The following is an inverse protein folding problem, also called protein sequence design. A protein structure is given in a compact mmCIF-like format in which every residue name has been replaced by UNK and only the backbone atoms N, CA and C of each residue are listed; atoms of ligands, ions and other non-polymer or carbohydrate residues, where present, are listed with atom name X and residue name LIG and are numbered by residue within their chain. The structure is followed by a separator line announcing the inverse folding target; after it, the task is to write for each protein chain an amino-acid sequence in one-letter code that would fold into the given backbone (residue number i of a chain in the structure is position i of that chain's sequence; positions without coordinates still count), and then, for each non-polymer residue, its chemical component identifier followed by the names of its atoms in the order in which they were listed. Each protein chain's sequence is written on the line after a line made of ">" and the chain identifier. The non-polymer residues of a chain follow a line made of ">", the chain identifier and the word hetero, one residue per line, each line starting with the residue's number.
data_IF_574621419187
#
_entry.id   IF_574621419187
#
_cell.length_a   1.000
_cell.length_b   1.000
_cell.length_c   1.000
_cell.angle_alpha   90.00
_cell.angle_beta   90.00
_cell.angle_gamma   90.00
#
_symmetry.space_group_name_H-M   'P 1'
#
loop_
_entity.id
_entity.type
_entity.pdbx_description
1 polymer ?
#
# COMPACT_ATOMS: atom_id res chain seq x y z
N UNK A 1 -14.17 19.53 -17.42
CA UNK A 1 -14.70 18.50 -17.44
C UNK A 1 -14.80 17.38 -19.03
N UNK A 2 -14.20 16.58 -18.62
CA UNK A 2 -13.93 16.22 -20.23
C UNK A 2 -14.76 15.16 -20.46
N UNK A 3 -15.79 15.50 -21.73
CA UNK A 3 -16.49 15.00 -22.27
C UNK A 3 -16.69 13.08 -22.61
N UNK A 4 -15.59 13.03 -22.92
CA UNK A 4 -15.29 11.50 -22.55
C UNK A 4 -15.24 11.06 -21.02
N UNK A 5 -14.87 11.68 -19.88
CA UNK A 5 -15.37 11.27 -18.71
C UNK A 5 -17.26 11.40 -18.54
N UNK A 6 -17.85 12.01 -19.35
CA UNK A 6 -19.64 12.19 -18.91
C UNK A 6 -20.11 10.98 -19.65
N UNK A 7 -19.33 10.48 -20.87
CA UNK A 7 -19.61 9.42 -21.55
C UNK A 7 -19.60 8.19 -20.92
N UNK A 8 -18.00 8.27 -20.55
CA UNK A 8 -18.01 6.83 -19.58
C UNK A 8 -18.55 7.10 -18.62
N UNK A 9 -19.16 7.89 -17.44
CA UNK A 9 -20.43 8.08 -16.92
C UNK A 9 -21.61 7.54 -17.30
N UNK A 10 -21.95 8.12 -18.12
CA UNK A 10 -23.12 7.63 -18.78
C UNK A 10 -23.36 6.27 -19.69
N UNK A 11 -22.30 5.74 -19.96
CA UNK A 11 -22.04 4.47 -20.05
C UNK A 11 -22.25 3.37 -19.16
N UNK A 12 -21.51 3.91 -17.71
CA UNK A 12 -21.26 3.16 -16.66
C UNK A 12 -22.92 3.37 -15.75
N UNK A 13 -23.76 4.83 -16.08
CA UNK A 13 -24.64 4.69 -15.91
C UNK A 13 -26.07 3.57 -16.27
N UNK A 14 -25.85 3.56 -17.83
CA UNK A 14 -26.97 2.91 -18.72
C UNK A 14 -26.65 1.29 -18.76
N UNK A 15 -25.27 1.08 -18.52
CA UNK A 15 -25.20 -0.45 -17.86
C UNK A 15 -25.92 -0.98 -16.90
N UNK A 16 -25.69 0.03 -15.78
CA UNK A 16 -26.18 0.38 -14.34
C UNK A 16 -27.25 -0.08 -13.95
N UNK A 17 -28.34 0.89 -15.28
CA UNK A 17 -29.70 1.09 -15.00
C UNK A 17 -30.56 -0.16 -16.02
N UNK A 18 -29.53 -0.65 -16.89
CA UNK A 18 -30.28 -2.18 -17.63
C UNK A 18 -30.05 -3.15 -17.04
N UNK A 19 -28.99 -2.99 -15.72
CA UNK A 19 -29.60 -3.83 -14.45
C UNK A 19 -30.19 -3.90 -13.47
N UNK A 20 -30.70 -2.33 -13.75
CA UNK A 20 -32.26 -2.02 -12.52
C UNK A 20 -32.97 -2.86 -13.17
N UNK A 21 -33.71 -2.75 -14.39
CA UNK A 21 -34.69 -3.28 -15.06
C UNK A 21 -34.75 -4.45 -15.17
N UNK A 22 -33.92 -5.23 -14.99
CA UNK A 22 -33.76 -6.81 -15.24
C UNK A 22 -34.13 -7.03 -13.92
N UNK A 23 -35.59 -8.01 -13.77
CA UNK A 23 -35.49 -8.36 -12.34
C UNK A 23 -34.85 -9.19 -11.61
N UNK A 24 -34.60 -9.59 -10.70
CA UNK A 24 -34.04 -10.18 -9.85
C UNK A 24 -33.36 -11.32 -11.06
N UNK A 25 -32.40 -11.99 -11.57
CA UNK A 25 -32.03 -13.16 -12.12
C UNK A 25 -32.47 -13.91 -11.43
N UNK A 26 -33.34 -14.59 -11.48
CA UNK A 26 -33.35 -16.06 -10.71
C UNK A 26 -32.36 -16.71 -11.11
N UNK A 27 -31.27 -16.48 -11.08
CA UNK A 27 -30.16 -17.58 -10.63
C UNK A 27 -30.53 -18.15 -9.31
N UNK A 28 -30.86 -18.93 -9.09
CA UNK A 28 -31.20 -20.23 -8.30
C UNK A 28 -29.81 -20.21 -7.83
N UNK A 29 -29.99 -19.66 -6.48
CA UNK A 29 -28.72 -19.64 -5.49
C UNK A 29 -28.48 -21.63 -5.36
N UNK A 30 -27.28 -21.83 -6.23
CA UNK A 30 -26.87 -23.15 -6.52
C UNK A 30 -25.96 -23.81 -5.46
N UNK A 31 -25.60 -22.72 -4.51
CA UNK A 31 -24.61 -22.83 -3.28
C UNK A 31 -25.63 -23.45 -2.33
N UNK A 32 -25.21 -24.30 -1.33
CA UNK A 32 -25.90 -24.34 -0.08
C UNK A 32 -25.86 -23.17 0.63
N UNK A 33 -26.65 -22.87 1.87
CA UNK A 33 -26.42 -22.13 2.79
C UNK A 33 -25.25 -21.68 3.24
N UNK A 34 -24.72 -20.84 3.44
CA UNK A 34 -23.49 -20.70 3.97
C UNK A 34 -23.06 -21.24 5.62
N UNK A 35 -22.86 -22.36 5.90
CA UNK A 35 -22.30 -23.13 7.49
C UNK A 35 -21.24 -22.13 8.11
N UNK A 36 -21.89 -21.21 9.19
CA UNK A 36 -21.13 -20.15 9.61
C UNK A 36 -20.86 -20.68 11.06
N UNK A 37 -21.36 -22.30 11.49
CA UNK A 37 -20.84 -22.98 12.64
C UNK A 37 -19.26 -23.55 12.54
N UNK A 38 -18.55 -23.43 11.12
CA UNK A 38 -17.63 -23.68 11.44
C UNK A 38 -16.56 -22.92 10.22
N UNK A 39 -14.95 -22.51 10.34
CA UNK A 39 -14.52 -21.89 9.65
C UNK A 39 -14.75 -22.29 8.05
N UNK A 40 -14.65 -20.92 7.06
CA UNK A 40 -14.62 -21.91 5.74
C UNK A 40 -12.90 -22.75 5.58
N UNK A 41 -12.91 -23.47 4.62
CA UNK A 41 -11.72 -24.39 4.59
C UNK A 41 -10.86 -23.50 3.25
N UNK A 42 -12.08 -23.22 2.25
CA UNK A 42 -11.47 -21.93 1.40
C UNK A 42 -11.60 -20.60 1.27
N UNK A 43 -10.95 -19.44 1.44
CA UNK A 43 -10.67 -18.07 1.76
C UNK A 43 -10.18 -17.66 0.60
N UNK A 44 -10.55 -16.85 -0.18
CA UNK A 44 -10.31 -15.83 -1.19
C UNK A 44 -10.14 -14.38 -0.26
N UNK A 45 -8.97 -13.39 -0.47
CA UNK A 45 -8.33 -12.44 -0.50
C UNK A 45 -8.49 -11.64 -1.23
N UNK A 46 -8.89 -10.50 -1.65
CA UNK A 46 -9.04 -9.64 -2.86
C UNK A 46 -8.61 -8.12 -2.43
N UNK A 47 -7.15 -8.07 -2.96
CA UNK A 47 -6.57 -6.22 -2.97
C UNK A 47 -6.26 -6.14 -4.49
N UNK A 48 -6.84 -5.53 -4.82
CA UNK A 48 -5.93 -4.85 -6.47
C UNK A 48 -5.29 -3.93 -6.11
N UNK A 49 -4.20 -3.63 -5.30
CA UNK A 49 -3.74 -2.54 -4.96
C UNK A 49 -2.49 -2.46 -5.03
N UNK A 50 -1.81 -1.04 -5.13
CA UNK A 50 0.29 -1.14 -5.23
C UNK A 50 0.82 -2.00 -4.08
N UNK A 51 2.13 -2.14 -4.18
CA UNK A 51 2.76 -2.17 -2.94
C UNK A 51 2.33 -1.97 -1.54
N UNK A 52 2.33 -0.37 -1.49
CA UNK A 52 2.20 -0.26 -0.11
C UNK A 52 0.85 -0.61 0.34
N UNK A 53 -0.26 -0.59 -0.22
CA UNK A 53 -1.20 -1.21 0.23
C UNK A 53 -1.69 -3.08 0.75
N UNK A 54 -0.47 -3.38 -0.02
CA UNK A 54 -0.49 -4.46 0.13
C UNK A 54 0.42 -5.08 2.11
N UNK A 55 1.45 -4.02 1.65
CA UNK A 55 2.07 -4.24 3.18
C UNK A 55 1.49 -3.85 3.89
N UNK A 56 0.77 -2.58 3.85
CA UNK A 56 -0.58 -2.16 4.92
C UNK A 56 -1.60 -3.33 4.98
N UNK A 57 -2.04 -4.38 4.16
CA UNK A 57 -2.58 -5.52 4.29
C UNK A 57 -2.01 -6.49 5.34
N UNK A 58 -0.71 -6.90 5.52
CA UNK A 58 -0.31 -7.90 5.88
C UNK A 58 -0.19 -7.88 7.95
N UNK A 59 -0.68 -7.03 8.44
CA UNK A 59 -1.47 -7.08 9.75
C UNK A 59 -2.80 -7.96 9.65
N UNK A 60 -3.77 -7.74 8.75
CA UNK A 60 -4.69 -8.42 8.27
C UNK A 60 -4.58 -9.74 8.30
N UNK A 61 -3.14 -10.25 7.59
CA UNK A 61 -2.96 -11.52 6.97
C UNK A 61 -2.66 -11.77 8.55
N UNK A 62 -2.10 -11.33 9.16
CA UNK A 62 -1.26 -12.27 10.35
C UNK A 62 -2.66 -12.43 10.74
N UNK A 63 -3.55 -12.12 11.69
CA UNK A 63 -4.62 -12.05 12.39
C UNK A 63 -5.61 -13.21 11.69
N UNK A 64 -5.96 -13.30 10.48
CA UNK A 64 -6.34 -14.38 9.90
C UNK A 64 -5.94 -15.88 9.77
N UNK A 65 -4.40 -16.25 9.52
CA UNK A 65 -3.62 -16.58 9.83
C UNK A 65 -3.84 -17.72 11.30
N UNK A 66 -3.49 -16.77 12.38
CA UNK A 66 -3.61 -16.45 13.78
C UNK A 66 -4.88 -17.72 14.19
N UNK A 67 -6.00 -17.23 13.94
CA UNK A 67 -7.50 -17.20 13.78
C UNK A 67 -7.83 -18.53 13.53
N UNK A 68 -7.27 -18.56 12.02
CA UNK A 68 -7.76 -19.53 10.80
C UNK A 68 -6.45 -20.63 10.41
N UNK A 69 -6.12 -21.31 11.67
CA UNK A 69 -4.40 -22.02 11.06
C UNK A 69 -5.00 -22.95 10.39
N UNK A 70 -5.94 -23.92 10.04
CA UNK A 70 -6.12 -25.06 8.99
C UNK A 70 -6.93 -23.93 7.57
N UNK A 71 -6.94 -23.39 7.68
CA UNK A 71 -7.81 -22.64 6.32
C UNK A 71 -6.87 -22.14 5.02
N UNK A 72 -6.92 -22.95 4.11
CA UNK A 72 -6.00 -22.35 3.01
C UNK A 72 -6.74 -21.00 2.56
N UNK A 73 -6.07 -19.58 2.62
CA UNK A 73 -6.24 -18.20 2.46
C UNK A 73 -5.25 -18.02 0.93
N UNK A 74 -5.89 -18.04 0.06
CA UNK A 74 -5.56 -17.32 -0.92
C UNK A 74 -5.51 -15.96 -1.29
N UNK A 75 -4.31 -15.51 -1.66
CA UNK A 75 -4.71 -13.50 -1.85
C UNK A 75 -4.63 -13.30 -3.58
N UNK A 76 -5.69 -12.99 -4.23
CA UNK A 76 -5.60 -12.37 -5.58
C UNK A 76 -5.43 -10.80 -5.32
N UNK A 77 -4.12 -10.32 -5.75
CA UNK A 77 -2.91 -9.36 -5.62
C UNK A 77 -2.52 -8.30 -7.23
N UNK A 78 -2.56 -7.56 -7.87
CA UNK A 78 -1.96 -7.26 -8.99
C UNK A 78 -0.50 -7.72 -9.07
N UNK A 79 -0.10 -7.48 -9.85
CA UNK A 79 1.32 -8.14 -10.70
C UNK A 79 2.33 -7.18 -9.58
N UNK A 80 2.29 -6.33 -9.75
CA UNK A 80 3.20 -5.92 -8.86
C UNK A 80 2.78 -6.10 -7.20
N UNK A 81 2.04 -6.55 -6.46
CA UNK A 81 1.34 -6.75 -5.48
C UNK A 81 1.94 -8.24 -5.35
N UNK A 82 1.85 -8.75 -5.90
CA UNK A 82 2.32 -10.66 -5.60
C UNK A 82 3.80 -10.42 -5.79
N UNK A 83 5.03 -9.61 -6.07
CA UNK A 83 6.09 -9.62 -5.67
C UNK A 83 6.66 -9.63 -4.55
N UNK A 84 5.26 -8.68 -3.74
CA UNK A 84 5.68 -8.21 -2.42
C UNK A 84 5.21 -9.39 -1.30
N UNK A 85 4.49 -10.58 -1.73
CA UNK A 85 4.17 -11.67 -0.49
C UNK A 85 4.28 -13.21 -1.06
N UNK A 86 5.54 -13.33 -1.95
CA UNK A 86 6.34 -14.60 -2.02
C UNK A 86 6.54 -14.95 -0.73
N UNK A 87 7.35 -14.23 -0.08
CA UNK A 87 7.42 -15.55 1.17
C UNK A 87 7.01 -14.80 2.42
N UNK A 88 5.50 -14.73 2.39
CA UNK A 88 4.72 -14.14 3.58
C UNK A 88 4.38 -15.66 4.22
N UNK A 89 4.55 -15.81 4.93
CA UNK A 89 3.55 -17.11 5.89
C UNK A 89 2.43 -16.76 6.11
N UNK A 90 1.84 -16.05 6.11
CA UNK A 90 0.59 -16.08 6.70
C UNK A 90 -0.47 -16.51 5.12
N UNK A 91 -0.03 -16.39 4.31
CA UNK A 91 -0.82 -16.94 3.00
C UNK A 91 -0.31 -18.00 2.42
N UNK A 92 -1.43 -19.11 2.00
CA UNK A 92 -1.02 -20.37 1.29
C UNK A 92 -0.69 -20.43 -0.26
N UNK A 93 -1.19 -19.35 -1.10
CA UNK A 93 -1.55 -18.90 -2.14
C UNK A 93 -0.86 -17.72 -2.39
N UNK A 94 -0.48 -17.06 -3.83
CA UNK A 94 -0.91 -15.93 -4.33
C UNK A 94 -1.42 -15.77 -5.37
N UNK A 95 -2.26 -15.56 -6.44
CA UNK A 95 -2.96 -15.09 -7.43
C UNK A 95 -3.03 -13.99 -7.83
N UNK A 96 -2.02 -14.03 -9.52
CA UNK A 96 -2.35 -12.68 -9.88
C UNK A 96 -3.26 -12.21 -10.81
N UNK A 97 -3.93 -11.15 -10.91
CA UNK A 97 -4.75 -10.67 -11.60
C UNK A 97 -4.44 -9.13 -11.88
N UNK A 98 -4.55 -8.87 -13.44
CA UNK A 98 -4.61 -7.17 -13.73
C UNK A 98 -5.31 -6.22 -13.14
N UNK A 99 -6.49 -6.97 -12.82
CA UNK A 99 -7.56 -5.82 -11.94
C UNK A 99 -8.05 -4.95 -12.95
N UNK A 100 -8.97 -4.56 -13.82
CA UNK A 100 -9.45 -3.42 -14.96
C UNK A 100 -9.68 -2.57 -14.24
N UNK A 101 -8.80 -1.07 -14.90
CA UNK A 101 -9.24 -0.30 -14.34
C UNK A 101 -8.19 0.21 -13.23
N UNK A 102 -7.61 -0.55 -12.90
CA UNK A 102 -6.42 -0.06 -11.61
C UNK A 102 -5.21 0.23 -12.41
N UNK A 103 -4.92 -0.30 -13.66
CA UNK A 103 -3.93 0.14 -14.28
C UNK A 103 -4.20 2.02 -14.88
N UNK A 104 -2.90 2.39 -15.40
CA UNK A 104 -2.77 3.88 -15.61
C UNK A 104 -3.49 4.35 -17.27
N UNK A 105 -3.13 2.60 -17.67
CA UNK A 105 -3.26 2.15 -19.37
C UNK A 105 -4.84 2.37 -19.88
N UNK A 106 -5.47 3.39 -20.17
CA UNK A 106 -6.90 2.95 -20.89
C UNK A 106 -7.10 1.97 -21.66
N UNK A 107 -8.27 0.89 -21.22
CA UNK A 107 -9.04 -0.31 -21.79
C UNK A 107 -9.36 0.52 -23.62
N UNK A 108 -8.76 -0.38 -24.35
CA UNK A 108 -9.07 0.16 -25.71
C UNK A 108 -10.61 -0.53 -26.11
N UNK A 109 -11.02 -1.59 -25.55
CA UNK A 109 -12.04 -2.23 -25.63
C UNK A 109 -13.30 -2.45 -24.43
N UNK A 110 -14.28 -1.21 -24.21
CA UNK A 110 -15.13 -1.79 -23.33
C UNK A 110 -15.51 -2.95 -22.61
N UNK A 111 -15.48 -4.21 -23.62
CA UNK A 111 -16.18 -5.35 -23.15
C UNK A 111 -15.03 -6.26 -22.73
N UNK A 112 -13.64 -6.02 -23.02
CA UNK A 112 -13.09 -6.79 -22.50
C UNK A 112 -12.88 -6.51 -20.69
N UNK A 113 -13.05 -6.16 -20.22
CA UNK A 113 -13.25 -6.16 -18.78
C UNK A 113 -14.01 -6.88 -18.31
N UNK A 114 -14.99 -7.45 -19.08
CA UNK A 114 -16.06 -8.05 -18.45
C UNK A 114 -15.85 -9.65 -18.88
N UNK A 115 -15.39 -9.84 -20.63
CA UNK A 115 -14.44 -11.14 -20.73
C UNK A 115 -13.86 -11.46 -19.95
N UNK A 116 -12.87 -10.43 -19.16
CA UNK A 116 -11.74 -11.41 -18.28
C UNK A 116 -12.27 -11.57 -17.19
N UNK A 117 -13.35 -10.77 -16.52
CA UNK A 117 -13.67 -11.04 -15.34
C UNK A 117 -14.32 -12.57 -15.34
N UNK A 118 -15.36 -13.26 -16.49
CA UNK A 118 -16.05 -14.43 -16.26
C UNK A 118 -14.97 -15.61 -16.90
N UNK A 119 -13.73 -14.76 -17.62
CA UNK A 119 -12.77 -16.45 -17.23
C UNK A 119 -12.02 -16.30 -16.29
N UNK A 120 -11.66 -15.01 -15.35
CA UNK A 120 -11.03 -15.41 -14.45
C UNK A 120 -11.71 -15.97 -13.20
N UNK A 121 -13.47 -15.81 -12.82
CA UNK A 121 -14.42 -15.80 -12.55
C UNK A 121 -14.30 -17.81 -12.48
N UNK A 122 -14.27 -18.19 -13.53
CA UNK A 122 -14.30 -19.70 -13.95
C UNK A 122 -13.30 -20.19 -13.41
N UNK A 123 -11.66 -19.72 -13.36
CA UNK A 123 -11.50 -20.28 -12.60
C UNK A 123 -11.33 -20.72 -11.25
N UNK A 124 -11.70 -19.34 -10.65
CA UNK A 124 -11.88 -18.85 -9.39
C UNK A 124 -12.88 -20.34 -8.96
N UNK A 125 -14.44 -20.35 -9.63
CA UNK A 125 -15.32 -21.13 -9.00
C UNK A 125 -14.60 -22.50 -8.96
N UNK A 126 -14.02 -22.72 -10.31
CA UNK A 126 -13.16 -24.60 -10.20
C UNK A 126 -12.78 -24.87 -9.21
N UNK A 127 -11.78 -23.74 -7.96
CA UNK A 127 -11.20 -24.00 -7.25
C UNK A 127 -12.15 -24.21 -5.68
N UNK A 128 -13.30 -23.64 -5.73
CA UNK A 128 -14.32 -23.70 -4.42
C UNK A 128 -14.11 -23.52 -3.66
N UNK A 129 -13.91 -21.77 -3.58
CA UNK A 129 -13.86 -21.10 -2.31
C UNK A 129 -14.55 -20.72 -1.78
N UNK A 130 -15.19 -20.91 -0.20
CA UNK A 130 -16.50 -21.04 0.59
C UNK A 130 -16.78 -19.45 1.17
N UNK A 131 -15.47 -18.93 1.07
CA UNK A 131 -15.71 -17.75 1.64
C UNK A 131 -14.46 -16.39 0.93
N UNK A 132 -14.83 -14.76 0.71
CA UNK A 132 -14.52 -13.94 0.40
C UNK A 132 -14.39 -12.93 0.96
N UNK A 133 -13.40 -11.78 1.04
CA UNK A 133 -13.01 -10.80 1.43
C UNK A 133 -12.65 -9.91 0.46
N UNK A 134 -13.31 -8.96 0.50
CA UNK A 134 -12.98 -7.73 -0.78
C UNK A 134 -12.46 -6.28 -0.19
N UNK A 135 -10.87 -6.31 0.32
CA UNK A 135 -10.45 -5.02 0.81
C UNK A 135 -10.16 -3.65 0.31
N UNK A 136 -10.36 -3.61 -0.42
CA UNK A 136 -10.54 -2.27 -1.30
C UNK A 136 -12.58 -2.12 -1.74
N UNK A 137 -13.22 -1.29 -0.68
CA UNK A 137 -14.15 -0.59 -0.36
C UNK A 137 -14.74 0.04 -2.15
N UNK A 138 -14.26 0.59 -2.90
CA UNK A 138 -14.67 1.40 -3.96
C UNK A 138 -14.43 0.56 -5.67
N UNK A 139 -14.34 -0.54 -5.57
CA UNK A 139 -13.49 -1.63 -6.25
C UNK A 139 -14.92 -2.49 -6.82
N UNK A 140 -15.97 -2.21 -7.39
CA UNK A 140 -16.65 -2.85 -7.77
C UNK A 140 -16.86 -3.69 -8.85
N UNK A 141 -15.77 -3.80 -9.56
CA UNK A 141 -15.83 -5.04 -10.51
C UNK A 141 -14.61 -5.93 -9.95
N UNK A 142 -13.87 -5.96 -8.78
CA UNK A 142 -13.86 -6.99 -8.22
C UNK A 142 -14.99 -8.11 -7.30
N UNK A 143 -15.54 -6.86 -6.72
CA UNK A 143 -17.15 -7.33 -6.39
C UNK A 143 -17.45 -8.12 -7.11
N UNK A 144 -17.44 -7.90 -8.39
CA UNK A 144 -18.18 -8.46 -9.66
C UNK A 144 -18.09 -9.98 -9.70
N UNK A 145 -16.55 -10.04 -9.93
CA UNK A 145 -15.60 -11.17 -9.97
C UNK A 145 -16.15 -12.03 -8.83
N UNK A 146 -16.18 -11.50 -7.73
CA UNK A 146 -16.39 -12.27 -6.64
C UNK A 146 -17.99 -13.31 -6.86
N UNK A 147 -18.92 -12.50 -7.05
CA UNK A 147 -20.16 -13.05 -7.31
C UNK A 147 -20.67 -13.94 -8.53
N UNK A 148 -19.46 -13.64 -9.76
CA UNK A 148 -19.49 -14.17 -11.18
C UNK A 148 -18.77 -15.71 -10.24
N UNK A 149 -17.94 -15.53 -9.69
CA UNK A 149 -17.10 -16.61 -9.33
C UNK A 149 -18.10 -17.35 -8.46
N UNK A 150 -19.30 -17.51 -8.28
CA UNK A 150 -20.40 -17.84 -7.41
C UNK A 150 -19.88 -18.41 -5.63
N UNK A 151 -19.31 -17.36 -5.26
CA UNK A 151 -18.46 -17.56 -3.70
C UNK A 151 -19.42 -17.36 -2.67
N UNK A 152 -19.80 -18.39 -1.80
CA UNK A 152 -21.30 -17.82 -1.20
C UNK A 152 -21.67 -17.20 -0.30
N UNK A 153 -20.24 -16.71 0.76
CA UNK A 153 -19.75 -15.81 1.33
C UNK A 153 -18.86 -14.31 1.25
N UNK A 154 -19.07 -13.28 0.43
CA UNK A 154 -18.54 -12.32 0.13
C UNK A 154 -18.69 -10.58 0.96
N UNK A 155 -17.68 -10.87 1.81
CA UNK A 155 -17.28 -9.57 2.56
C UNK A 155 -16.30 -8.77 1.84
N UNK A 156 -17.36 -7.07 2.13
CA UNK A 156 -16.30 -6.11 2.01
C UNK A 156 -16.51 -5.10 2.33
N UNK A 157 -16.28 -3.68 2.29
CA UNK A 157 -16.97 -2.52 2.56
C UNK A 157 -18.61 -2.03 1.86
N UNK A 158 -19.52 -1.33 2.56
CA UNK A 158 -20.39 -0.89 2.39
C UNK A 158 -20.35 0.40 1.14
N UNK A 159 -20.15 -0.10 -0.06
CA UNK A 159 -20.15 1.03 -1.12
C UNK A 159 -21.07 1.10 -2.31
N UNK A 160 -21.76 2.02 -3.01
CA UNK A 160 -23.18 2.15 -3.67
C UNK A 160 -23.03 0.84 -4.97
N UNK A 161 -21.93 1.30 -5.67
CA UNK A 161 -21.52 0.38 -6.84
C UNK A 161 -20.93 -1.25 -6.65
N UNK A 162 -20.43 -1.35 -5.10
CA UNK A 162 -19.84 -2.94 -5.03
C UNK A 162 -20.79 -3.42 -3.98
N UNK A 163 -21.79 -3.19 -3.41
CA UNK A 163 -22.89 -3.18 -2.60
C UNK A 163 -23.58 -4.96 -2.74
N UNK A 164 -24.22 -4.35 -4.05
CA UNK A 164 -24.69 -5.28 -4.68
C UNK A 164 -24.38 -6.85 -5.15
N UNK A 165 -23.15 -6.84 -4.78
CA UNK A 165 -22.54 -8.23 -5.97
C UNK A 165 -22.06 -8.58 -3.91
N UNK A 166 -21.93 -7.96 -3.06
CA UNK A 166 -21.18 -8.76 -1.48
C UNK A 166 -22.88 -9.29 -0.76
N UNK A 167 -22.65 -10.56 -0.32
CA UNK A 167 -23.22 -11.17 0.44
C UNK A 167 -23.41 -9.91 2.48
N UNK A 168 -22.49 -9.86 2.13
CA UNK A 168 -22.11 -8.92 3.74
C UNK A 168 -21.50 -8.30 3.66
N UNK A 169 -21.99 -6.72 4.35
CA UNK A 169 -20.84 -5.55 4.46
C UNK A 169 -20.47 -4.93 5.97
N UNK A 170 -19.39 -4.49 6.17
CA UNK A 170 -19.56 -3.56 6.93
C UNK A 170 -19.56 -2.36 6.56
N UNK A 171 -20.88 -2.00 7.51
CA UNK A 171 -21.60 -0.68 7.43
C UNK A 171 -20.77 0.01 7.77
N UNK A 172 -20.49 1.18 8.01
CA UNK A 172 -20.37 2.22 8.55
C UNK A 172 -20.93 2.77 9.45
N UNK A 173 -21.11 3.21 10.86
CA UNK A 173 -21.71 3.77 11.48
C UNK A 173 -21.83 5.16 11.02
N UNK A 174 -23.25 5.87 11.18
CA UNK A 174 -23.01 7.18 10.33
C UNK A 174 -23.43 7.46 8.99
N UNK A 175 -23.47 6.31 8.03
CA UNK A 175 -23.63 7.18 6.18
C UNK A 175 -25.22 7.76 6.31
N UNK A 176 -25.18 8.53 6.34
CA UNK A 176 -25.24 10.50 5.48
C UNK A 176 -24.37 11.11 5.02
N UNK A 177 -23.99 10.35 3.87
CA UNK A 177 -23.30 11.40 2.77
C UNK A 177 -22.79 12.54 2.61
N UNK A 178 -22.22 13.09 3.45
CA UNK A 178 -21.55 14.01 3.83
C UNK A 178 -20.09 14.05 3.55
N UNK A 179 -19.67 15.05 3.53
CA UNK A 179 -17.98 15.45 2.70
C UNK A 179 -17.07 15.07 3.97
N UNK A 180 -17.66 15.13 5.11
CA UNK A 180 -17.11 14.00 6.33
C UNK A 180 -16.79 12.44 5.89
N UNK A 181 -16.02 11.96 5.37
CA UNK A 181 -15.67 10.59 5.10
C UNK A 181 -15.20 10.10 6.02
N UNK A 182 -15.19 8.96 6.46
CA UNK A 182 -15.40 8.63 7.89
C UNK A 182 -14.59 7.29 8.82
N UNK A 183 -14.45 8.13 9.37
CA UNK A 183 -13.61 7.47 11.01
C UNK A 183 -13.01 8.67 11.68
N UNK A 184 -13.00 8.07 13.29
CA UNK A 184 -12.25 9.15 14.30
C UNK A 184 -10.74 8.95 13.74
N UNK A 185 -9.45 10.12 13.90
CA UNK A 185 -8.07 10.12 13.37
C UNK A 185 -7.92 8.36 13.37
N UNK A 186 -7.61 7.72 14.53
CA UNK A 186 -7.37 6.31 14.80
C UNK A 186 -8.17 5.32 13.48
N UNK A 187 -9.60 5.28 13.42
CA UNK A 187 -9.86 4.37 12.15
C UNK A 187 -9.82 4.47 11.03
N UNK A 188 -8.99 5.36 10.64
CA UNK A 188 -9.34 6.24 9.21
C UNK A 188 -8.00 5.56 8.61
N UNK A 189 -6.81 4.58 9.20
CA UNK A 189 -5.69 4.10 8.99
C UNK A 189 -5.94 2.72 8.09
N UNK A 190 -5.29 2.85 6.67
CA UNK A 190 -5.81 1.70 5.83
C UNK A 190 -5.52 0.09 6.50
N UNK A 191 -4.48 -0.03 7.17
CA UNK A 191 -3.67 -1.43 7.81
C UNK A 191 -5.67 -1.30 9.16
N UNK A 192 -6.08 -0.63 9.97
CA UNK A 192 -7.00 -0.73 11.04
C UNK A 192 -8.24 -1.06 10.18
N UNK A 193 -8.39 -0.33 8.57
CA UNK A 193 -9.70 -0.63 7.91
C UNK A 193 -9.53 -2.31 7.82
N UNK A 194 -8.29 -2.63 6.80
CA UNK A 194 -8.09 -4.13 6.95
C UNK A 194 -8.31 -5.16 8.21
N UNK A 195 -8.19 -4.60 8.93
CA UNK A 195 -7.96 -5.27 10.59
C UNK A 195 -10.15 -5.35 10.73
N UNK A 196 -10.57 -4.38 10.79
CA UNK A 196 -12.16 -4.31 10.48
C UNK A 196 -12.51 -4.94 9.82
N UNK A 197 -12.14 -5.28 8.89
CA UNK A 197 -12.92 -6.66 7.54
C UNK A 197 -12.39 -7.61 8.28
N UNK A 198 -11.26 -8.12 8.71
CA UNK A 198 -11.04 -9.43 9.32
C UNK A 198 -11.44 -9.84 10.58
N UNK A 199 -11.73 -8.71 11.46
CA UNK A 199 -12.23 -8.58 12.87
C UNK A 199 -13.79 -9.15 12.04
N UNK A 200 -14.82 -8.57 11.23
CA UNK A 200 -16.12 -8.36 10.83
C UNK A 200 -16.09 -9.97 10.25
N UNK A 201 -15.27 -10.20 9.84
CA UNK A 201 -15.46 -11.61 8.99
C UNK A 201 -15.01 -13.20 9.88
N UNK A 202 -14.02 -12.95 11.01
CA UNK A 202 -14.03 -13.61 12.12
C UNK A 202 -15.68 -13.90 12.95
N UNK A 203 -15.64 -12.66 13.12
CA UNK A 203 -17.23 -12.81 13.92
C UNK A 203 -18.51 -13.60 13.52
N UNK A 204 -18.77 -13.38 12.46
CA UNK A 204 -19.24 -14.13 11.30
C UNK A 204 -19.23 -15.40 11.84
N UNK A 205 -17.91 -16.42 11.82
CA UNK A 205 -17.99 -17.12 12.01
C UNK A 205 -17.70 -17.88 14.05
N UNK A 206 -17.83 -16.78 14.01
CA UNK A 206 -17.67 -17.07 15.68
C UNK A 206 -16.05 -17.21 16.59
N UNK A 207 -15.36 -16.68 15.51
CA UNK A 207 -13.88 -16.95 15.45
C UNK A 207 -13.45 -16.30 16.37
N UNK A 208 -12.52 -16.20 17.42
CA UNK A 208 -11.97 -14.92 18.23
C UNK A 208 -11.21 -13.94 17.62
N UNK A 209 -11.24 -12.70 18.08
CA UNK A 209 -10.30 -11.55 17.37
C UNK A 209 -9.57 -11.17 18.88
N UNK A 210 -8.83 -11.26 19.19
CA UNK A 210 -8.01 -11.41 20.28
C UNK A 210 -6.72 -10.80 19.83
N UNK A 211 -6.48 -10.02 19.72
CA UNK A 211 -5.33 -8.79 19.07
C UNK A 211 -5.00 -7.54 19.89
N UNK A 212 -3.84 -7.19 19.87
CA UNK A 212 -3.30 -5.88 20.55
C UNK A 212 -3.27 -5.41 18.97
N UNK A 213 -3.94 -4.28 18.47
CA UNK A 213 -3.73 -3.59 17.06
C UNK A 213 -2.25 -3.19 16.98
N UNK A 214 -1.95 -2.56 18.21
CA UNK A 214 -0.37 -1.85 18.66
C UNK A 214 0.79 -2.85 17.73
N UNK A 215 0.31 -4.35 18.51
CA UNK A 215 1.62 -5.04 17.91
C UNK A 215 1.85 -5.92 17.20
N UNK A 216 0.71 -5.26 15.55
CA UNK A 216 0.81 -6.16 14.79
C UNK A 216 1.46 -5.29 13.71
N UNK A 217 2.74 -5.37 13.84
CA UNK A 217 4.06 -4.70 12.49
C UNK A 217 3.74 -5.19 11.31
N UNK A 218 4.29 -4.15 10.21
CA UNK A 218 3.89 -4.83 9.06
C UNK A 218 5.19 -5.81 8.66
N UNK A 219 4.78 -6.60 7.67
CA UNK A 219 5.31 -8.02 7.11
C UNK A 219 5.98 -7.66 5.74
N UNK A 220 7.25 -7.76 5.96
CA UNK A 220 7.97 -8.27 4.94
C UNK A 220 9.46 -8.80 5.07
N UNK A 221 9.43 -10.20 4.82
CA UNK A 221 10.97 -11.46 4.90
C UNK A 221 11.82 -10.76 3.53
N UNK A 222 12.79 -10.45 3.59
CA UNK A 222 13.81 -10.90 2.82
C UNK A 222 13.95 -12.03 2.48
N UNK A 223 14.52 -12.30 1.09
CA UNK A 223 15.14 -13.98 1.44
C UNK A 223 16.46 -14.02 1.90
N UNK A 224 17.09 -15.30 2.07
CA UNK A 224 18.55 -15.35 1.83
C UNK A 224 19.30 -14.89 0.82
N UNK A 225 19.06 -15.03 0.09
CA UNK A 225 19.47 -14.84 -1.38
C UNK A 225 19.38 -12.98 -1.79
N UNK A 226 18.63 -12.19 -0.86
CA UNK A 226 18.73 -11.04 -0.99
C UNK A 226 19.42 -10.00 0.45
N UNK A 227 19.39 -11.26 1.15
CA UNK A 227 20.32 -10.79 2.24
C UNK A 227 21.83 -10.79 1.57
N UNK A 228 22.22 -11.84 1.01
CA UNK A 228 23.49 -12.33 0.98
C UNK A 228 23.82 -10.94 -0.04
N UNK A 229 22.64 -10.74 -1.31
CA UNK A 229 23.32 -9.56 -2.07
C UNK A 229 23.38 -8.17 -2.07
N UNK A 230 22.66 -7.82 -0.76
CA UNK A 230 23.07 -7.02 0.27
C UNK A 230 23.93 -6.79 0.51
N UNK A 231 24.76 -7.42 1.09
CA UNK A 231 26.06 -7.81 1.83
C UNK A 231 27.05 -7.66 0.60
N UNK A 232 26.85 -8.23 -0.43
CA UNK A 232 27.47 -7.96 -1.82
C UNK A 232 28.16 -6.71 -2.18
N UNK A 233 26.76 -6.11 -2.49
CA UNK A 233 26.85 -4.89 -2.63
C UNK A 233 27.05 -3.86 -1.78
N UNK A 234 27.11 -3.82 -0.15
CA UNK A 234 27.42 -2.93 0.37
C UNK A 234 29.26 -3.43 0.70
N UNK A 235 29.56 -4.00 0.55
CA UNK A 235 31.29 -4.44 0.10
C UNK A 235 31.74 -4.09 -1.17
N UNK A 236 30.92 -3.87 -2.38
CA UNK A 236 31.18 -3.54 -3.53
C UNK A 236 31.40 -1.90 -3.29
N UNK A 237 30.61 -1.11 -2.50
CA UNK A 237 30.54 0.07 -2.18
C UNK A 237 31.68 0.88 -1.22
N UNK A 238 32.67 -0.47 -0.46
CA UNK A 238 33.57 0.13 0.14
C UNK A 238 33.18 0.55 1.68
N UNK A 239 31.73 0.08 2.13
CA UNK A 239 31.30 0.26 3.51
C UNK A 239 31.98 -0.86 4.30
N UNK A 240 32.79 0.23 5.26
CA UNK A 240 33.64 -0.48 6.34
C UNK A 240 32.46 -0.77 6.90
N UNK A 241 32.86 -1.61 8.00
CA UNK A 241 32.23 -2.75 8.98
C UNK A 241 31.54 -1.76 10.45
N UNK A 242 30.69 -1.43 10.21
CA UNK A 242 30.04 -0.41 11.19
C UNK A 242 29.85 1.01 10.99
N UNK A 243 29.90 1.09 9.24
CA UNK A 243 29.96 2.42 8.66
C UNK A 243 28.18 2.72 8.80
N UNK A 244 27.73 3.70 8.92
CA UNK A 244 26.28 4.21 9.06
C UNK A 244 25.81 4.62 7.66
N UNK A 245 24.83 3.71 7.56
CA UNK A 245 23.93 4.01 5.95
C UNK A 245 22.80 4.68 5.91
N UNK A 246 22.20 5.91 5.39
CA UNK A 246 20.80 6.47 4.69
C UNK A 246 20.27 5.96 3.50
N UNK A 247 19.45 5.64 3.72
CA UNK A 247 18.60 5.59 2.14
C UNK A 247 17.58 6.61 1.94
N UNK A 248 17.54 7.58 1.11
CA UNK A 248 17.10 8.41 0.38
C UNK A 248 15.82 7.88 -0.60
N UNK A 249 14.97 7.74 -0.63
CA UNK A 249 13.83 7.32 -1.55
C UNK A 249 13.44 8.58 -2.37
N UNK A 250 13.44 8.96 -3.30
CA UNK A 250 13.14 10.39 -3.64
C UNK A 250 11.84 10.19 -4.85
N UNK A 251 11.53 9.00 -5.24
CA UNK A 251 10.91 8.42 -5.66
C UNK A 251 9.24 8.30 -5.49
N UNK A 252 7.96 8.80 -6.28
CA UNK A 252 6.99 8.58 -5.88
C UNK A 252 5.50 8.56 -7.26
N UNK A 253 4.30 7.66 -7.11
CA UNK A 253 3.63 7.31 -8.34
C UNK A 253 3.07 8.86 -8.45
N UNK A 254 3.17 10.38 -8.18
CA UNK A 254 2.56 11.37 -8.63
C UNK A 254 3.56 12.36 -8.18
N UNK A 255 3.71 13.22 -9.23
CA UNK A 255 5.24 14.37 -9.74
C UNK A 255 4.55 15.26 -8.74
N UNK A 256 3.22 15.57 -8.33
CA UNK A 256 2.82 16.72 -7.37
C UNK A 256 3.34 16.45 -6.09
N UNK A 257 3.68 15.03 -5.50
CA UNK A 257 4.27 14.62 -4.47
C UNK A 257 5.55 14.79 -4.54
N UNK A 258 6.32 14.74 -5.35
CA UNK A 258 8.17 15.16 -5.43
C UNK A 258 8.29 16.30 -4.49
N UNK A 259 9.77 16.26 -4.01
CA UNK A 259 10.33 17.15 -3.18
C UNK A 259 11.29 17.75 -4.22
N UNK A 260 11.71 19.07 -3.87
CA UNK A 260 12.91 19.80 -5.24
C UNK A 260 14.42 18.67 -5.03
N UNK A 261 14.91 18.85 -6.44
CA UNK A 261 16.12 18.51 -6.43
C UNK A 261 17.06 18.85 -5.61
N UNK A 262 17.22 20.23 -5.54
CA UNK A 262 18.10 20.86 -4.66
C UNK A 262 17.89 20.51 -3.24
N UNK A 263 16.60 20.51 -2.86
CA UNK A 263 16.25 20.02 -1.40
C UNK A 263 16.39 18.60 -0.85
N UNK A 264 16.29 17.41 -2.15
CA UNK A 264 17.13 16.50 -1.40
C UNK A 264 18.71 16.08 -1.75
N UNK A 265 19.50 16.88 -2.73
CA UNK A 265 20.39 17.29 -2.66
C UNK A 265 21.67 17.79 -1.05
N UNK A 266 20.59 18.95 -0.89
CA UNK A 266 20.94 19.66 0.57
C UNK A 266 21.00 18.59 1.60
N UNK A 267 19.99 17.81 1.62
CA UNK A 267 20.00 17.12 2.73
C UNK A 267 20.75 15.99 2.39
N UNK A 268 20.78 15.18 1.80
CA UNK A 268 21.67 13.64 1.85
C UNK A 268 23.72 14.73 1.97
N UNK A 269 24.00 15.66 1.38
CA UNK A 269 25.43 16.17 1.73
C UNK A 269 25.27 16.40 2.81
N UNK A 270 24.25 17.35 3.62
CA UNK A 270 24.21 17.82 5.59
C UNK A 270 23.80 16.79 6.38
N UNK A 271 23.19 15.32 5.95
CA UNK A 271 23.53 14.09 6.54
C UNK A 271 24.75 13.84 6.56
N UNK A 272 25.47 13.32 5.45
CA UNK A 272 26.81 12.63 5.45
C UNK A 272 27.70 13.51 6.10
N UNK A 273 27.95 15.16 6.08
CA UNK A 273 28.82 16.01 6.66
C UNK A 273 28.18 15.91 8.28
N UNK A 274 27.21 15.99 8.89
CA UNK A 274 27.09 17.00 10.19
C UNK A 274 26.87 14.83 11.06
N UNK A 275 26.33 13.68 10.50
CA UNK A 275 26.45 12.39 11.09
C UNK A 275 27.06 11.34 10.38
N UNK A 276 28.02 11.90 9.54
CA UNK A 276 29.27 10.57 9.00
C UNK A 276 28.95 9.41 8.66
N UNK A 277 27.68 9.41 7.82
CA UNK A 277 26.72 8.57 7.05
C UNK A 277 26.80 8.47 6.08
N UNK A 278 27.31 7.58 5.02
CA UNK A 278 27.21 6.94 4.07
C UNK A 278 25.68 6.95 3.45
N UNK A 279 25.08 7.89 2.10
CA UNK A 279 23.77 8.13 1.99
C UNK A 279 23.63 7.34 0.73
N UNK A 280 22.67 6.45 0.40
CA UNK A 280 22.16 5.84 -1.01
C UNK A 280 21.06 6.15 -1.51
N UNK A 281 20.78 6.64 -2.64
CA UNK A 281 19.88 6.73 -3.68
C UNK A 281 19.35 5.81 -3.81
N UNK A 282 17.46 5.31 -3.38
CA UNK A 282 17.20 4.74 -4.40
C UNK A 282 15.71 5.19 -5.15
N UNK A 283 15.58 3.85 -5.85
CA UNK A 283 14.44 4.05 -7.19
C UNK A 283 14.87 3.40 -8.11
N UNK A 284 13.70 3.09 -8.89
CA UNK A 284 13.49 2.39 -10.06
C UNK A 284 14.35 2.82 -11.44
N UNK A 285 13.68 2.48 -12.41
CA UNK A 285 14.64 2.93 -14.17
C UNK A 285 13.38 4.40 -14.07
N UNK A 286 12.28 3.88 -13.96
CA UNK A 286 11.03 5.44 -13.81
C UNK A 286 11.34 6.95 -13.56
N UNK A 287 12.44 6.70 -12.11
CA UNK A 287 12.84 8.03 -11.47
C UNK A 287 14.39 8.40 -11.75
N UNK A 288 14.67 7.42 -12.81
CA UNK A 288 16.49 7.44 -13.10
C UNK A 288 16.85 8.81 -13.42
N UNK A 289 15.97 9.58 -13.93
CA UNK A 289 16.61 10.93 -14.46
C UNK A 289 16.27 12.08 -13.87
N UNK A 290 15.56 11.92 -12.11
CA UNK A 290 15.07 12.46 -11.43
C UNK A 290 16.09 12.34 -10.48
N UNK A 291 16.17 11.07 -9.82
CA UNK A 291 17.99 10.83 -9.14
C UNK A 291 19.01 11.46 -9.62
N UNK A 292 19.84 11.12 -11.03
CA UNK A 292 20.70 11.98 -11.62
C UNK A 292 20.67 13.34 -11.29
N UNK A 293 19.85 14.07 -11.42
CA UNK A 293 19.38 15.67 -11.36
C UNK A 293 19.90 15.63 -9.86
N UNK A 294 19.14 15.06 -9.06
CA UNK A 294 19.58 15.16 -7.59
C UNK A 294 21.36 15.16 -7.15
N UNK A 295 22.05 14.06 -8.08
CA UNK A 295 23.34 13.78 -7.83
C UNK A 295 23.94 14.41 -7.96
N UNK A 296 24.01 15.24 -9.33
CA UNK A 296 24.44 16.29 -10.29
C UNK A 296 24.30 17.65 -9.41
N UNK A 297 23.51 17.93 -8.44
CA UNK A 297 23.47 19.19 -7.45
C UNK A 297 23.28 18.81 -5.97
N UNK A 298 24.55 17.47 -5.74
CA UNK A 298 25.25 17.07 -4.96
C UNK A 298 26.91 17.77 -4.57
N UNK A 299 27.27 18.24 -3.75
CA UNK A 299 28.50 18.41 -3.42
C UNK A 299 29.62 17.53 -3.19
N UNK A 300 28.77 15.87 -2.88
CA UNK A 300 29.74 14.93 -2.24
C UNK A 300 29.14 13.78 -3.19
N UNK A 301 29.97 12.83 -3.20
CA UNK A 301 29.35 11.89 -4.14
C UNK A 301 28.85 10.27 -3.14
N UNK A 302 27.49 10.49 -4.06
CA UNK A 302 26.49 9.80 -2.82
C UNK A 302 25.94 8.26 -3.73
N UNK A 303 26.01 7.14 -3.16
CA UNK A 303 25.38 6.36 -3.68
C UNK A 303 24.13 6.09 -4.49
N UNK A 304 24.54 4.99 -5.40
CA UNK A 304 22.92 4.99 -5.88
C UNK A 304 22.43 4.32 -6.14
N UNK A 305 21.36 3.10 -5.87
CA UNK A 305 20.37 1.96 -6.46
C UNK A 305 19.58 1.96 -7.15
N UNK A 306 19.65 1.12 -8.36
CA UNK A 306 18.31 0.27 -9.12
C UNK A 306 17.52 -0.21 -8.56
N UNK A 307 16.48 -0.04 -7.89
CA UNK A 307 15.91 -1.12 -7.32
C UNK A 307 14.30 -1.55 -8.29
N UNK A 308 14.47 -1.85 -9.67
CA UNK A 308 13.45 -2.24 -10.60
C UNK A 308 13.09 -4.04 -10.53
N UNK A 309 11.95 -3.88 -9.60
CA UNK A 309 11.62 -4.98 -9.80
C UNK A 309 12.22 -6.30 -8.69
N UNK A 310 12.80 -5.38 -7.84
CA UNK A 310 13.38 -6.13 -6.87
C UNK A 310 12.89 -5.72 -5.05
N UNK A 311 11.84 -6.23 -5.28
CA UNK A 311 11.26 -5.78 -3.82
C UNK A 311 12.35 -6.23 -2.83
N UNK A 312 12.90 -7.74 -2.63
CA UNK A 312 13.55 -8.32 -1.37
C UNK A 312 14.92 -7.79 -1.47
N UNK A 313 15.31 -7.77 -2.34
CA UNK A 313 17.03 -6.80 -2.80
C UNK A 313 16.77 -5.35 -2.04
N UNK A 314 15.48 -4.72 -1.97
CA UNK A 314 15.28 -3.05 -1.24
C UNK A 314 15.26 -3.57 -0.23
N UNK A 315 14.07 -4.12 0.30
CA UNK A 315 14.14 -4.55 1.71
C UNK A 315 15.20 -4.88 2.57
N UNK A 316 16.36 -6.24 1.74
CA UNK A 316 17.57 -6.50 2.10
C UNK A 316 18.31 -5.10 2.44
N UNK A 317 18.22 -4.24 1.75
CA UNK A 317 19.26 -2.84 1.56
C UNK A 317 18.73 -2.40 3.21
N UNK A 318 17.37 -2.16 2.88
CA UNK A 318 16.97 -1.23 4.06
C UNK A 318 17.00 -1.79 5.02
N UNK A 319 16.68 -2.92 5.90
CA UNK A 319 17.05 -3.54 6.94
C UNK A 319 18.19 -3.05 7.54
N UNK A 320 19.40 -3.19 6.43
CA UNK A 320 20.88 -2.64 6.95
C UNK A 320 21.26 -0.97 7.45
N UNK A 321 20.10 0.32 6.22
CA UNK A 321 20.25 1.44 7.01
C UNK A 321 19.58 1.97 8.11
N UNK A 322 20.54 2.89 8.80
CA UNK A 322 19.97 3.50 9.93
C UNK A 322 18.86 3.85 10.19
N UNK A 323 18.54 4.57 8.59
CA UNK A 323 17.23 5.57 8.82
C UNK A 323 16.75 5.15 7.03
N UNK A 324 15.75 5.52 6.57
CA UNK A 324 15.06 5.63 5.66
C UNK A 324 14.17 6.68 5.19
N UNK A 325 14.66 7.60 4.59
CA UNK A 325 13.71 8.94 4.64
C UNK A 325 13.19 9.01 2.58
N UNK A 326 12.29 9.32 2.68
CA UNK A 326 11.36 9.92 1.34
C UNK A 326 9.95 9.99 1.42
N UNK A 327 9.45 9.36 -0.05
CA UNK A 327 8.00 10.48 -0.08
C UNK A 327 7.29 9.22 0.09
N UNK A 328 5.58 9.79 0.40
CA UNK A 328 4.84 8.63 0.97
C UNK A 328 4.65 7.78 -0.44
N UNK A 329 4.71 6.64 -0.22
CA UNK A 329 5.53 5.83 -1.35
C UNK A 329 5.25 4.35 -1.06
N UNK A 330 5.19 3.33 -1.91
CA UNK A 330 5.20 1.45 -1.40
C UNK A 330 6.54 1.49 -0.50
N UNK A 331 7.48 1.83 -1.48
CA UNK A 331 8.97 1.56 -0.88
C UNK A 331 9.23 2.06 0.73
N UNK A 332 8.48 3.40 1.08
CA UNK A 332 8.51 3.43 2.48
C UNK A 332 7.97 2.72 3.34
N UNK A 333 6.63 2.10 2.92
CA UNK A 333 6.38 1.39 3.92
C UNK A 333 7.11 -0.03 3.98
N UNK A 334 7.74 -0.40 2.25
CA UNK A 334 8.55 -1.69 2.84
C UNK A 334 9.69 -1.08 3.70
N UNK A 335 10.38 -0.22 4.14
CA UNK A 335 11.63 0.12 4.69
C UNK A 335 11.14 0.27 6.67
N UNK A 336 9.29 0.63 6.68
CA UNK A 336 8.72 0.10 7.37
C UNK A 336 8.34 -1.50 8.05
N UNK A 337 8.13 -2.14 7.12
CA UNK A 337 7.97 -3.59 7.21
C UNK A 337 9.20 -4.62 7.76
N UNK A 338 9.92 -3.97 7.35
CA UNK A 338 11.58 -4.47 8.22
C UNK A 338 11.84 -3.86 9.20
N UNK A 339 11.02 -2.81 9.81
CA UNK A 339 11.78 -2.59 11.06
C UNK A 339 12.70 -1.41 11.01
N UNK A 340 13.09 -0.75 9.81
CA UNK A 340 14.10 0.22 10.14
C UNK A 340 13.05 1.60 10.05
N UNK A 341 13.82 2.59 11.31
CA UNK A 341 13.18 3.73 11.22
C UNK A 341 13.36 4.22 9.90
N UNK A 342 11.96 5.20 9.89
CA UNK A 342 11.73 5.66 8.73
C UNK A 342 11.11 7.22 8.70
N UNK A 343 11.42 8.12 7.99
CA UNK A 343 10.80 9.66 7.87
C UNK A 343 10.01 9.85 6.84
N UNK A 344 8.94 10.04 6.31
CA UNK A 344 7.75 10.18 5.80
C UNK A 344 7.65 11.39 4.87
N UNK A 345 7.38 12.07 3.76
CA UNK A 345 7.26 13.53 3.67
C UNK A 345 6.00 13.09 2.84
N UNK A 346 5.21 13.55 3.62
CA UNK A 346 3.65 14.12 2.91
C UNK A 346 3.17 15.39 2.57
N UNK A 347 2.44 15.13 1.88
CA UNK A 347 2.01 16.50 1.05
C UNK A 347 0.38 16.58 0.84
N UNK A 348 -0.13 16.31 -0.31
CA UNK A 348 -1.72 16.57 -1.02
C UNK A 348 -2.23 14.84 -0.01
N UNK A 349 -1.81 13.59 0.24
CA UNK A 349 -2.26 12.63 0.67
C UNK A 349 -2.45 12.63 2.39
N UNK A 350 -3.29 12.12 2.55
CA UNK A 350 -3.67 12.10 4.23
C UNK A 350 -2.95 11.07 5.43
N UNK A 351 -1.55 11.30 5.41
CA UNK A 351 -1.21 10.49 6.37
C UNK A 351 -2.25 9.92 7.59
N UNK A 352 -3.76 10.04 7.78
CA UNK A 352 -4.22 9.25 8.95
C UNK A 352 -4.81 7.99 8.02
N UNK A 353 -4.49 7.93 6.50
CA UNK A 353 -5.12 7.10 6.20
C UNK A 353 -3.67 6.48 5.84
N UNK A 354 -3.00 6.92 4.61
CA UNK A 354 -1.37 5.84 4.15
C UNK A 354 -0.41 6.08 4.67
N UNK A 355 -0.18 6.84 6.44
CA UNK A 355 0.74 6.87 7.10
C UNK A 355 1.79 5.77 7.00
N UNK A 356 2.74 5.57 7.48
CA UNK A 356 3.58 4.54 8.79
C UNK A 356 2.43 3.98 9.45
N UNK A 357 2.39 2.39 9.56
CA UNK A 357 2.01 1.90 10.60
C UNK A 357 3.12 1.45 11.83
N UNK A 358 2.74 1.32 12.62
CA UNK A 358 3.46 1.09 13.79
C UNK A 358 4.31 2.22 14.78
N UNK A 359 5.29 2.00 15.44
CA UNK A 359 5.69 3.13 16.67
C UNK A 359 6.00 4.74 15.98
N UNK A 360 4.92 5.44 16.17
CA UNK A 360 5.76 6.91 16.13
C UNK A 360 6.84 7.58 16.69
N UNK A 361 7.59 7.01 17.29
CA UNK A 361 8.82 7.45 17.65
C UNK A 361 9.60 6.95 16.66
N UNK A 362 9.82 5.76 16.20
CA UNK A 362 10.30 4.76 14.70
C UNK A 362 9.99 5.70 13.59
N UNK A 363 8.48 5.59 13.12
CA UNK A 363 8.32 6.43 11.94
C UNK A 363 7.73 7.73 11.75
N UNK A 364 8.40 8.19 11.27
CA UNK A 364 8.31 10.04 11.58
C UNK A 364 7.47 10.16 10.24
N UNK A 365 6.38 11.27 10.84
CA UNK A 365 5.56 11.87 8.90
C UNK A 365 5.85 13.28 9.67
N UNK A 366 6.19 14.07 8.40
CA UNK A 366 6.67 15.50 8.16
C UNK A 366 5.69 15.85 7.51
N UNK A 367 4.77 17.25 7.78
CA UNK A 367 3.95 17.85 6.47
C UNK A 367 4.71 18.99 6.84
N UNK A 368 4.09 19.97 5.75
CA UNK A 368 4.47 21.52 5.38
C UNK A 368 4.16 22.40 6.93
N UNK A 369 5.15 22.97 7.73
CA UNK A 369 4.64 23.85 8.43
C UNK A 369 3.66 25.05 8.18
N UNK A 370 3.37 25.27 7.33
CA UNK A 370 2.44 25.99 6.10
C UNK A 370 1.32 25.67 6.56
N UNK A 371 0.10 26.97 7.31
CA UNK A 371 -0.83 26.29 7.60
C UNK A 371 -1.89 26.30 5.55
N UNK A 372 -2.11 24.67 5.30
CA UNK A 372 -2.97 24.74 3.98
C UNK A 372 -3.76 24.29 4.12
N UNK A 373 -5.24 25.13 3.82
CA UNK A 373 -6.82 24.79 4.09
C UNK A 373 -7.21 23.59 3.45
N UNK A 374 -5.97 23.25 1.79
CA UNK A 374 -6.77 22.44 0.84
C UNK A 374 -6.17 20.93 1.03
N UNK A 375 -5.09 21.21 2.71
CA UNK A 375 -3.93 20.17 2.85
C UNK A 375 -4.80 19.02 3.90
N UNK A 376 -4.82 17.53 3.69
CA UNK A 376 -4.94 17.13 2.47
C UNK A 376 -5.94 17.21 1.73
N UNK A 377 -5.72 16.99 0.07
CA UNK A 377 -6.90 17.35 -0.61
C UNK A 377 -7.07 16.39 -1.33
N UNK A 378 -6.36 15.26 -1.54
CA UNK A 378 -5.92 14.23 -2.17
C UNK A 378 -5.70 14.05 -3.78
N UNK A 379 -5.52 15.22 -4.02
CA UNK A 379 -5.32 15.43 -5.65
C UNK A 379 -4.25 15.29 -6.07
N UNK A 380 -4.27 14.00 -7.17
CA UNK A 380 -2.87 13.44 -7.42
C UNK A 380 -2.19 13.95 -8.99
N UNK A 381 -3.22 14.11 -9.68
CA UNK A 381 -3.24 14.70 -11.44
C UNK A 381 -3.13 16.50 -11.55
N UNK A 382 -2.60 16.80 -10.51
CA UNK A 382 -2.20 18.36 -10.54
C UNK A 382 -1.57 18.64 -11.45
N UNK A 383 -2.13 18.99 -12.99
CA UNK A 383 -1.05 19.89 -13.84
C UNK A 383 -1.07 21.38 -13.94
N UNK A 384 -0.39 22.06 -13.06
CA UNK A 384 -0.19 23.34 -13.43
C UNK A 384 1.23 23.98 -13.00
N UNK A 385 1.49 24.20 -14.51
CA UNK A 385 2.99 25.24 -14.62
C UNK A 385 3.99 24.67 -14.20
N UNK A 386 4.51 23.42 -14.65
CA UNK A 386 5.77 22.80 -15.08
C UNK A 386 6.66 22.85 -13.95
N UNK A 387 6.78 23.12 -12.92
CA UNK A 387 7.47 22.63 -12.11
C UNK A 387 6.79 21.33 -10.85
N UNK A 388 8.50 20.64 -10.84
CA UNK A 388 7.64 18.85 -9.96
C UNK A 388 7.34 19.72 -8.67
N UNK A 389 6.39 18.93 -7.62
CA UNK A 389 6.13 18.98 -6.72
C UNK A 389 4.78 20.09 -6.03
N UNK A 390 3.70 19.89 -5.40
CA UNK A 390 3.09 21.19 -5.01
C UNK A 390 3.30 21.46 -4.10
N UNK A 391 2.61 22.65 -4.09
CA UNK A 391 3.12 24.01 -2.47
C UNK A 391 3.26 23.53 -1.09
N UNK A 392 2.31 22.29 -0.67
CA UNK A 392 2.39 21.63 0.26
C UNK A 392 3.86 20.95 0.26
N UNK A 393 4.50 20.21 -0.72
CA UNK A 393 5.80 19.64 -0.75
C UNK A 393 6.95 20.65 -1.00
N UNK A 394 6.67 21.57 -1.20
CA UNK A 394 7.79 22.72 -1.67
C UNK A 394 8.07 23.33 -0.52
N UNK A 395 7.00 23.40 0.64
CA UNK A 395 7.26 23.87 1.53
C UNK A 395 7.67 23.22 2.93
N UNK A 396 7.58 21.95 2.98
CA UNK A 396 8.80 20.71 3.37
C UNK A 396 9.87 21.97 3.96
N UNK A 397 10.58 22.40 4.48
CA UNK A 397 11.66 22.57 4.68
C UNK A 397 13.32 21.57 4.50
N UNK A 398 14.23 22.01 4.15
CA UNK A 398 15.26 20.62 4.56
C UNK A 398 16.06 20.86 5.64
N UNK A 399 16.03 21.90 6.61
CA UNK A 399 16.08 22.02 8.04
C UNK A 399 14.74 21.22 9.55
N UNK A 400 14.19 21.16 8.25
CA UNK A 400 12.80 20.16 9.38
C UNK A 400 13.19 19.10 8.94
N UNK A 401 13.36 18.37 8.26
CA UNK A 401 13.93 17.04 8.02
C UNK A 401 15.36 17.13 8.47
N UNK A 402 16.46 17.35 8.35
CA UNK A 402 17.47 17.27 9.32
C UNK A 402 17.27 17.34 10.47
N UNK A 403 17.03 18.19 10.90
CA UNK A 403 16.45 18.37 13.00
C UNK A 403 15.81 16.71 13.41
N UNK A 404 14.76 16.30 13.00
CA UNK A 404 14.26 14.64 12.89
C UNK A 404 15.25 13.60 12.87
N UNK A 405 16.03 14.07 11.55
CA UNK A 405 16.97 13.09 11.04
C UNK A 405 17.83 12.69 12.42
N UNK A 406 18.50 13.82 12.70
CA UNK A 406 19.64 14.08 13.52
C UNK A 406 18.86 13.27 14.83
N UNK A 407 17.98 13.68 15.31
CA UNK A 407 16.96 13.07 16.46
C UNK A 407 17.22 11.25 16.57
N UNK A 408 16.54 10.56 15.33
CA UNK A 408 16.37 9.94 15.18
C UNK A 408 17.93 8.66 15.16
N UNK A 409 18.69 9.53 14.41
CA UNK A 409 20.22 9.14 14.13
C UNK A 409 20.72 9.43 15.78
N UNK A 410 20.76 10.27 16.31
CA UNK A 410 21.41 10.15 17.69
C UNK A 410 20.62 9.27 18.99
N UNK A 411 19.49 8.98 18.65
CA UNK A 411 18.44 7.97 19.65
C UNK A 411 19.44 6.84 19.70
N UNK A 412 19.32 6.26 18.59
CA UNK A 412 20.00 5.16 18.59
C UNK A 412 21.93 4.85 18.85
N UNK A 413 22.77 6.38 18.71
CA UNK A 413 23.69 5.98 19.66
C UNK A 413 23.53 5.72 21.10
N UNK A 414 22.55 6.38 22.09
CA UNK A 414 22.01 6.03 23.55
C UNK A 414 21.84 4.72 23.17
N UNK A 415 20.59 3.99 23.09
CA UNK A 415 20.34 2.56 23.07
C UNK A 415 21.56 1.69 22.86
N UNK A 416 22.53 1.72 21.92
CA UNK A 416 23.50 0.70 21.56
C UNK A 416 24.31 1.05 22.64
N UNK A 417 24.19 1.94 23.43
CA UNK A 417 25.65 2.20 24.69
C UNK A 417 24.99 1.55 25.98
N UNK A 418 23.88 1.09 25.86
CA UNK A 418 22.85 0.54 27.35
C UNK A 418 22.85 -0.95 27.16
N UNK A 419 23.35 -1.42 26.02
CA UNK A 419 22.94 -3.06 25.73
C UNK A 419 24.47 -3.59 25.51
#
# INVERSE_FOLDING_TARGET
>A
MDLKQLLKRAARRGFLWSLQGAARPTLRYRAALPDFSRPPRKLLLLRPDHLGDILLLTPALAALRKALPKTEITIMVSPSGAASLENNPHVDRVVRCDFPGMTRQPNSNILAPYLYALEQSRQLRAKGYDAAISFRNDYWWGALLLYLADIPVRLGYRWPESRRFLTHDLSQAGSSGGPDWPFSRSAKHSAAMNLALVRKFLQLYGQPFSFDTAGMALYFRPTQEDDRFARLLLSEWGLERGQKLVALHPGTGATIKLWTVQKFAALADTLAENHGVRVVFTGGQAEKEYIDKILENCRHEHLRLDSTGWWGRLAALFNRCQLVIGLDSGPLHLAAATGTPTIHLFGPTDPAIYGPWGDPARHRVLLTKVSLPCQPCGILDFRRGGEAGGYCMRTIETAQVLEVAGEMLGEKENRRATI
#
